data_IF_636827885147
#
_entry.id   IF_636827885147
#
_cell.length_a   1.000
_cell.length_b   1.000
_cell.length_c   1.000
_cell.angle_alpha   90.00
_cell.angle_beta   90.00
_cell.angle_gamma   90.00
#
_symmetry.space_group_name_H-M   'P 1'
#
loop_
_entity.id
_entity.type
_entity.pdbx_description
1 polymer ?
#
# COMPACT_ATOMS: atom_id res chain seq x y z
N UNK A 1 22.42 8.34 5.25
CA UNK A 1 21.64 7.90 6.43
C UNK A 1 21.99 6.37 6.53
N UNK A 2 21.09 6.46 7.42
CA UNK A 2 21.37 5.26 8.48
C UNK A 2 21.26 3.97 8.22
N UNK A 3 22.22 2.78 7.79
CA UNK A 3 21.83 2.02 6.91
C UNK A 3 21.22 0.67 7.69
N UNK A 4 21.04 1.04 9.38
CA UNK A 4 19.68 0.27 9.98
C UNK A 4 18.23 1.21 10.05
N UNK A 5 18.20 2.21 9.53
CA UNK A 5 17.10 2.92 9.09
C UNK A 5 16.63 2.52 7.84
N UNK A 6 17.46 2.14 6.71
CA UNK A 6 16.76 1.64 5.85
C UNK A 6 16.48 0.37 5.45
N UNK A 7 17.26 -0.72 6.21
CA UNK A 7 17.37 -1.86 6.18
C UNK A 7 15.82 -2.07 6.82
N UNK A 8 15.30 -1.42 8.32
CA UNK A 8 14.50 -1.58 9.05
C UNK A 8 12.94 -1.13 7.85
N UNK A 9 13.18 -0.14 6.88
CA UNK A 9 12.13 0.36 5.77
C UNK A 9 11.82 -1.16 4.65
N UNK A 10 12.96 -1.16 4.84
CA UNK A 10 13.23 -2.46 3.56
C UNK A 10 12.25 -4.05 4.39
N UNK A 11 12.64 -4.19 5.14
CA UNK A 11 11.76 -4.82 6.13
C UNK A 11 10.49 -4.81 5.99
N UNK A 12 9.94 -3.90 6.72
CA UNK A 12 8.51 -3.61 7.01
C UNK A 12 7.99 -3.20 5.78
N UNK A 13 8.57 -2.69 4.44
CA UNK A 13 8.04 -3.12 2.96
C UNK A 13 7.48 -4.62 2.28
N UNK A 14 8.60 -5.74 3.22
CA UNK A 14 8.68 -6.84 2.55
C UNK A 14 7.31 -7.59 3.28
N UNK A 15 6.98 -7.56 4.60
CA UNK A 15 6.36 -7.79 5.76
C UNK A 15 5.11 -7.57 5.23
N UNK A 16 4.58 -6.23 4.53
CA UNK A 16 3.40 -5.32 4.37
C UNK A 16 2.79 -6.12 3.06
N UNK A 17 4.06 -6.34 2.15
CA UNK A 17 3.54 -6.79 1.01
C UNK A 17 3.60 -8.23 0.91
N UNK A 18 3.79 -8.75 1.80
CA UNK A 18 3.41 -10.03 2.20
C UNK A 18 1.98 -10.39 2.50
N UNK A 19 1.63 -9.88 3.58
CA UNK A 19 0.42 -9.70 4.18
C UNK A 19 -0.53 -8.95 3.07
N UNK A 20 -0.30 -8.13 2.56
CA UNK A 20 -1.63 -7.80 1.35
C UNK A 20 -1.27 -8.68 0.22
N UNK A 21 -0.75 -9.49 -0.19
CA UNK A 21 -0.55 -10.79 -1.02
C UNK A 21 -1.80 -11.76 -0.37
N UNK A 22 -1.23 -12.10 0.97
CA UNK A 22 -2.08 -12.90 1.63
C UNK A 22 -3.95 -12.57 1.64
N UNK A 23 -3.90 -11.15 2.13
CA UNK A 23 -5.03 -10.54 1.74
C UNK A 23 -5.81 -10.50 0.25
N UNK A 24 -5.09 -10.68 -0.34
CA UNK A 24 -5.58 -10.29 -1.81
C UNK A 24 -6.04 -12.11 -2.15
N UNK A 25 -5.18 -12.97 -2.25
CA UNK A 25 -5.51 -14.13 -2.50
C UNK A 25 -6.89 -14.99 -1.80
N UNK A 26 -7.27 -14.39 -0.38
CA UNK A 26 -8.47 -14.74 0.49
C UNK A 26 -9.65 -14.05 -0.18
N UNK A 27 -9.37 -12.14 -0.54
CA UNK A 27 -9.92 -11.37 -1.75
C UNK A 27 -10.58 -12.36 -2.62
N UNK A 28 -10.09 -12.86 -3.64
CA UNK A 28 -10.83 -13.60 -4.84
C UNK A 28 -11.67 -14.61 -4.87
N UNK A 29 -11.88 -15.32 -4.38
CA UNK A 29 -12.85 -16.45 -4.21
C UNK A 29 -14.31 -15.53 -3.87
N UNK A 30 -14.29 -14.61 -3.00
CA UNK A 30 -15.02 -13.91 -2.07
C UNK A 30 -15.21 -12.81 -2.99
N UNK A 31 -14.99 -11.87 -4.30
CA UNK A 31 -15.09 -11.08 -5.29
C UNK A 31 -16.35 -11.93 -6.03
N UNK A 32 -16.09 -13.25 -6.42
CA UNK A 32 -17.05 -14.28 -6.99
C UNK A 32 -18.35 -14.03 -6.49
N UNK A 33 -18.25 -14.16 -5.26
CA UNK A 33 -19.29 -14.66 -4.41
C UNK A 33 -20.72 -13.06 -4.68
N UNK A 34 -21.85 -13.17 -3.38
CA UNK A 34 -22.64 -12.10 -3.49
C UNK A 34 -21.53 -11.32 -2.44
N UNK A 35 -20.51 -11.95 -1.49
CA UNK A 35 -19.72 -10.61 -0.45
C UNK A 35 -18.97 -10.15 -1.36
N UNK A 36 -18.70 -10.51 -2.80
CA UNK A 36 -18.20 -8.71 -3.49
C UNK A 36 -18.15 -7.04 -3.22
N UNK A 37 -19.57 -6.57 -3.02
CA UNK A 37 -19.56 -5.16 -2.52
C UNK A 37 -18.61 -5.26 -0.70
N UNK A 38 -19.21 -6.12 0.04
CA UNK A 38 -18.03 -5.59 1.34
C UNK A 38 -16.74 -5.98 0.98
N UNK A 39 -15.97 -6.97 0.38
CA UNK A 39 -14.55 -7.06 -0.39
C UNK A 39 -14.17 -5.79 -0.55
N UNK A 40 -15.01 -5.54 -1.70
CA UNK A 40 -14.56 -4.13 -2.41
C UNK A 40 -14.61 -2.90 -1.45
N UNK A 41 -15.67 -2.61 -0.84
CA UNK A 41 -15.78 -1.75 0.56
C UNK A 41 -14.58 -1.95 1.74
N UNK A 42 -14.22 -2.86 2.06
CA UNK A 42 -12.83 -3.20 2.59
C UNK A 42 -11.71 -2.90 2.13
N UNK A 43 -11.36 -3.00 1.19
CA UNK A 43 -10.22 -2.59 -0.11
C UNK A 43 -10.14 -1.17 0.07
N UNK A 44 -11.42 -0.35 -0.61
CA UNK A 44 -11.14 0.72 -0.57
C UNK A 44 -10.96 1.30 0.62
N UNK A 45 -11.73 1.18 2.01
CA UNK A 45 -11.62 1.48 2.75
C UNK A 45 -10.39 1.74 3.54
N UNK A 46 -9.09 0.43 3.01
CA UNK A 46 -7.60 0.49 3.44
C UNK A 46 -6.80 1.21 2.46
N UNK A 47 -7.28 1.37 1.10
CA UNK A 47 -6.53 2.52 0.28
C UNK A 47 -7.02 3.78 0.84
N UNK A 48 -8.08 4.13 1.07
CA UNK A 48 -8.31 5.91 1.48
C UNK A 48 -7.24 6.06 2.81
N UNK A 49 -7.61 4.97 3.80
CA UNK A 49 -7.04 5.22 5.21
C UNK A 49 -4.92 4.79 4.51
N UNK A 50 -4.69 4.74 3.92
CA UNK A 50 -3.06 4.53 3.53
C UNK A 50 -2.68 5.81 2.70
N UNK A 51 -3.44 6.40 1.66
CA UNK A 51 -3.35 7.32 0.92
C UNK A 51 -3.50 9.15 2.11
N UNK A 52 -4.60 8.71 2.88
CA UNK A 52 -4.35 10.19 3.68
C UNK A 52 -3.67 9.43 4.36
N UNK A 53 -2.93 8.56 5.21
CA UNK A 53 -1.35 8.96 5.99
C UNK A 53 -0.24 9.43 5.03
N UNK A 54 -0.46 8.69 4.19
CA UNK A 54 0.72 9.85 3.22
C UNK A 54 1.04 11.09 2.90
N UNK A 55 -0.23 11.60 2.13
CA UNK A 55 -0.62 12.94 2.33
C UNK A 55 -0.82 13.71 3.50
N UNK A 56 -0.99 13.09 4.56
CA UNK A 56 -0.72 13.87 6.12
C UNK A 56 0.36 14.12 6.31
N UNK A 57 1.83 12.76 6.10
CA UNK A 57 2.58 12.92 6.72
C UNK A 57 3.66 13.75 5.44
N UNK A 58 3.25 14.05 4.04
CA UNK A 58 3.43 14.69 3.18
C UNK A 58 3.12 16.68 3.66
N UNK A 59 2.17 16.93 4.08
CA UNK A 59 1.86 18.14 4.91
C UNK A 59 2.87 18.15 5.77
N UNK A 60 3.03 17.70 6.70
CA UNK A 60 3.68 17.42 8.14
C UNK A 60 5.27 17.84 7.84
N UNK A 61 5.79 17.06 6.92
CA UNK A 61 7.21 17.00 6.84
C UNK A 61 7.40 18.25 5.52
N UNK A 62 6.87 18.46 4.95
CA UNK A 62 6.98 19.01 3.29
C UNK A 62 7.82 17.88 2.15
N UNK A 63 7.70 16.99 3.08
CA UNK A 63 8.58 15.50 1.54
C UNK A 63 7.08 14.90 1.47
N UNK A 64 7.17 15.06 0.10
CA UNK A 64 6.01 14.19 -1.17
C UNK A 64 6.80 12.72 -1.86
N UNK A 65 6.46 11.63 -0.99
CA UNK A 65 6.95 10.95 -1.50
C UNK A 65 6.51 9.97 -2.36
N UNK A 66 5.57 10.16 -3.04
CA UNK A 66 4.40 10.17 -4.52
C UNK A 66 5.25 10.52 -5.48
N UNK A 67 5.35 12.11 -5.37
CA UNK A 67 6.31 12.66 -6.25
C UNK A 67 7.46 12.13 -6.65
N UNK A 68 8.33 11.43 -5.79
CA UNK A 68 9.44 10.63 -5.60
C UNK A 68 9.38 9.15 -6.77
N UNK A 69 8.64 8.69 -6.61
CA UNK A 69 7.94 7.29 -7.28
C UNK A 69 7.63 7.70 -8.58
N UNK A 70 8.40 6.97 -9.35
CA UNK A 70 8.26 7.04 -10.79
C UNK A 70 7.14 6.11 -11.48
N UNK A 71 5.97 6.20 -11.52
CA UNK A 71 4.70 5.36 -12.45
C UNK A 71 5.13 4.75 -13.21
N UNK A 72 5.92 5.47 -14.04
CA UNK A 72 6.31 4.74 -15.87
C UNK A 72 7.51 3.73 -15.13
N UNK A 73 7.94 4.06 -14.38
CA UNK A 73 9.20 2.59 -13.72
C UNK A 73 8.72 1.38 -13.39
N UNK A 74 7.61 2.04 -12.62
CA UNK A 74 6.61 0.32 -12.15
C UNK A 74 5.97 -0.37 -13.56
N UNK A 75 5.11 0.63 -14.36
CA UNK A 75 4.23 0.05 -15.08
C UNK A 75 4.99 -0.12 -16.79
N UNK A 76 5.63 0.57 -16.96
CA UNK A 76 5.95 0.26 -18.32
C UNK A 76 7.75 -0.18 -18.42
N UNK A 77 7.86 -0.99 -17.69
CA UNK A 77 9.28 -2.09 -18.56
C UNK A 77 9.07 -3.12 -19.20
#
# INVERSE_FOLDING_TARGET
MDRITFRNIKNKMIQALALMQEALDMSIPLLKSNQNNNIVMLWENFVKEFMGYIRHRSKESGVNLMSKISLRRIWLR
#
